data_IF_476447268409
#
_entry.id   IF_476447268409
#
_cell.length_a   1.000
_cell.length_b   1.000
_cell.length_c   1.000
_cell.angle_alpha   90.00
_cell.angle_beta   90.00
_cell.angle_gamma   90.00
#
_symmetry.space_group_name_H-M   'P 1'
#
loop_
_entity.id
_entity.type
_entity.pdbx_description
1 polymer ?
#
# COMPACT_ATOMS: atom_id res chain seq x y z
N UNK A 1 -1.59 0.71 7.70
CA UNK A 1 -0.79 -0.58 7.30
C UNK A 1 -1.37 -1.50 6.33
N UNK A 2 -0.43 -2.15 5.59
CA UNK A 2 -1.29 -3.27 4.84
C UNK A 2 -0.27 -4.21 4.66
N UNK A 3 -0.46 -5.08 4.46
CA UNK A 3 0.57 -6.22 3.55
C UNK A 3 0.29 -7.10 1.93
N UNK A 4 1.27 -7.24 1.30
CA UNK A 4 0.80 -7.87 0.01
C UNK A 4 1.88 -9.08 -0.65
N UNK A 5 2.11 -9.66 -1.33
CA UNK A 5 2.58 -10.54 -2.26
C UNK A 5 3.49 -10.16 -2.97
N UNK A 6 4.58 -10.62 -2.85
CA UNK A 6 5.33 -10.16 -3.78
C UNK A 6 5.08 -10.06 -5.46
N UNK A 7 4.35 -10.72 -5.87
CA UNK A 7 4.10 -10.42 -6.81
C UNK A 7 2.77 -9.20 -7.54
N UNK A 8 2.63 -8.62 -6.18
CA UNK A 8 1.92 -7.24 -6.07
C UNK A 8 2.33 -6.27 -5.92
N UNK A 9 3.95 -6.24 -5.96
CA UNK A 9 4.60 -5.25 -5.65
C UNK A 9 4.89 -4.10 -6.50
N UNK A 10 4.79 -4.85 -7.96
CA UNK A 10 4.58 -3.84 -8.80
C UNK A 10 3.75 -2.68 -8.97
N UNK A 11 2.40 -3.08 -8.81
CA UNK A 11 0.74 -2.80 -9.07
C UNK A 11 1.07 -1.37 -7.77
N UNK A 12 1.65 -2.20 -6.63
CA UNK A 12 1.87 -1.48 -5.22
C UNK A 12 2.80 -0.23 -5.10
N UNK A 13 3.85 -0.68 -5.95
CA UNK A 13 4.84 0.57 -5.96
C UNK A 13 4.61 1.68 -6.68
N UNK A 14 4.05 1.42 -8.02
CA UNK A 14 3.25 2.03 -8.98
C UNK A 14 2.43 3.50 -8.26
N UNK A 15 1.57 2.72 -7.08
CA UNK A 15 0.09 3.24 -6.76
C UNK A 15 0.73 4.23 -5.83
N UNK A 16 2.20 4.05 -4.54
CA UNK A 16 2.74 4.53 -3.91
C UNK A 16 3.56 5.78 -3.95
N UNK A 17 4.16 5.97 -5.60
CA UNK A 17 4.61 6.31 -5.95
C UNK A 17 3.68 7.68 -6.61
N UNK A 18 2.74 6.99 -7.16
CA UNK A 18 1.83 8.20 -7.71
C UNK A 18 1.16 8.88 -6.60
N UNK A 19 1.14 8.53 -5.83
CA UNK A 19 0.52 9.32 -4.46
C UNK A 19 1.24 9.86 -3.85
N UNK A 20 0.62 10.85 -3.42
CA UNK A 20 1.34 12.13 -2.14
C UNK A 20 0.81 11.67 -1.20
N UNK A 21 1.77 10.79 -0.73
CA UNK A 21 2.16 9.99 0.69
C UNK A 21 3.51 9.32 1.08
N UNK A 22 2.95 9.48 2.18
CA UNK A 22 5.11 9.59 3.45
C UNK A 22 5.22 7.55 3.52
N UNK A 23 6.17 6.92 3.38
CA UNK A 23 6.40 6.02 3.81
C UNK A 23 6.66 5.73 5.01
N UNK A 24 6.79 5.15 6.08
CA UNK A 24 6.81 5.77 7.48
C UNK A 24 7.71 4.27 7.85
N UNK A 25 7.41 2.93 7.30
CA UNK A 25 8.04 1.62 7.43
C UNK A 25 7.53 1.23 6.25
N UNK A 26 8.75 -0.21 5.82
CA UNK A 26 8.73 -1.17 5.19
C UNK A 26 8.95 -2.09 5.02
N UNK A 27 8.84 -3.35 5.28
CA UNK A 27 9.56 -5.02 5.36
C UNK A 27 9.35 -4.93 4.05
N UNK A 28 10.22 -6.39 3.44
CA UNK A 28 10.25 -7.23 2.53
C UNK A 28 11.17 -8.54 3.34
N UNK A 29 9.81 -9.14 3.41
CA UNK A 29 10.27 -10.26 4.18
C UNK A 29 9.40 -11.43 2.76
N UNK A 30 9.06 -12.61 4.07
CA UNK A 30 8.07 -13.43 2.81
C UNK A 30 6.88 -12.58 2.87
N UNK A 31 6.61 -12.31 3.79
CA UNK A 31 5.22 -11.17 2.71
C UNK A 31 5.94 -9.86 3.19
N UNK A 32 5.47 -9.02 1.99
CA UNK A 32 6.02 -7.47 1.92
C UNK A 32 4.94 -6.82 3.21
N UNK A 33 5.23 -6.29 3.59
CA UNK A 33 4.37 -5.27 4.48
C UNK A 33 4.99 -3.42 4.04
N UNK A 34 4.14 -2.56 4.69
CA UNK A 34 4.26 -0.95 4.23
C UNK A 34 3.57 -0.75 5.09
N UNK A 35 3.47 0.61 6.01
CA UNK A 35 2.76 1.29 6.62
C UNK A 35 3.16 2.78 5.68
N UNK A 36 2.21 3.25 5.88
CA UNK A 36 2.34 4.53 4.71
C UNK A 36 1.50 5.81 5.62
N UNK A 37 1.77 7.19 5.61
CA UNK A 37 0.88 8.46 5.75
C UNK A 37 0.35 8.68 4.98
N UNK A 38 -1.05 8.90 5.16
CA UNK A 38 -1.81 9.77 4.05
C UNK A 38 -2.50 10.71 4.63
N UNK A 39 -2.83 11.82 3.93
CA UNK A 39 -3.58 12.71 3.88
C UNK A 39 -5.51 12.59 4.07
N UNK A 40 -6.01 12.82 4.76
CA UNK A 40 -7.57 12.47 5.19
C UNK A 40 -8.39 12.48 4.15
N UNK A 41 -7.72 13.41 3.15
CA UNK A 41 -8.35 13.92 1.94
C UNK A 41 -8.47 12.61 0.60
N UNK A 42 -7.25 12.07 1.01
CA UNK A 42 -6.78 11.13 -0.05
C UNK A 42 -6.95 9.77 0.06
N UNK A 43 -7.17 9.33 1.76
CA UNK A 43 -6.98 7.76 2.11
C UNK A 43 -7.82 6.99 1.82
N UNK A 44 -9.44 7.48 1.48
CA UNK A 44 -10.40 6.52 1.21
C UNK A 44 -10.17 6.23 -0.17
N UNK A 45 -9.50 6.89 -1.39
CA UNK A 45 -9.55 6.76 -2.32
C UNK A 45 -8.32 5.82 -2.70
N UNK A 46 -7.27 5.97 -1.83
CA UNK A 46 -6.42 5.03 -2.64
C UNK A 46 -6.37 3.79 -1.54
N UNK A 47 -7.21 3.70 -0.50
CA UNK A 47 -7.61 2.62 0.13
C UNK A 47 -8.44 1.57 -0.55
N UNK A 48 -9.66 2.32 -1.69
CA UNK A 48 -9.64 1.46 -2.69
C UNK A 48 -9.18 1.29 -3.66
N UNK A 49 -8.35 2.15 -4.10
CA UNK A 49 -7.11 1.52 -5.27
C UNK A 49 -6.48 0.31 -4.49
N UNK A 50 -5.98 0.50 -3.42
CA UNK A 50 -5.05 -1.02 -2.72
C UNK A 50 -6.43 -1.94 -2.72
N UNK A 51 -7.26 -2.19 -2.19
CA UNK A 51 -8.07 -3.21 -2.19
C UNK A 51 -8.47 -3.76 -3.73
N UNK A 52 -8.12 -2.48 -4.91
CA UNK A 52 -8.20 -3.04 -6.35
C UNK A 52 -7.19 -4.25 -6.53
N UNK A 53 -6.39 -4.13 -5.91
CA UNK A 53 -4.95 -4.40 -6.25
C UNK A 53 -5.01 -6.13 -5.73
N UNK A 54 -5.16 -7.61 -6.23
CA UNK A 54 -5.31 -9.06 -5.76
C UNK A 54 -3.99 -9.11 -4.84
N UNK A 55 -4.47 -9.78 -3.64
CA UNK A 55 -3.66 -10.17 -2.57
C UNK A 55 -3.24 -9.34 -1.63
N UNK A 56 -3.72 -7.60 -1.97
CA UNK A 56 -3.08 -6.92 -0.63
C UNK A 56 -4.21 -6.97 0.18
N UNK A 57 -3.76 -7.20 1.56
CA UNK A 57 -4.30 -7.11 2.96
C UNK A 57 -4.25 -5.41 3.42
N UNK A 58 -5.08 -4.94 3.94
CA UNK A 58 -4.99 -3.43 4.77
C UNK A 58 -5.43 -3.82 6.02
N UNK A 59 -4.65 -3.54 6.99
CA UNK A 59 -4.31 -4.10 8.50
C UNK A 59 -4.71 -2.62 9.24
N UNK A 60 -5.44 -1.73 9.18
CA UNK A 60 -6.04 -0.73 9.42
C UNK A 60 -6.80 -1.17 11.06
#
# INVERSE_FOLDING_TARGET
>A
SFTFPYLAMEPVMRLVKGSDLKILDQQFDNSCSMTISLRSDHAPGLRGRLSDISGVSILD
#
